data_IF_052996518349
#
_entry.id   IF_052996518349
#
_cell.length_a   1.000
_cell.length_b   1.000
_cell.length_c   1.000
_cell.angle_alpha   90.00
_cell.angle_beta   90.00
_cell.angle_gamma   90.00
#
_symmetry.space_group_name_H-M   'P 1'
#
loop_
_entity.id
_entity.type
_entity.pdbx_description
1 polymer ?
#
# COMPACT_ATOMS: atom_id res chain seq x y z
N UNK A 1 -6.15 -6.33 10.81
CA UNK A 1 -6.85 -7.37 12.44
C UNK A 1 -7.68 -8.39 11.62
N UNK A 2 -7.40 -9.38 12.38
CA UNK A 2 -8.03 -10.65 12.48
C UNK A 2 -9.75 -10.45 12.15
N UNK A 3 -10.20 -10.53 11.06
CA UNK A 3 -12.29 -10.52 11.12
C UNK A 3 -12.83 -11.38 12.27
N UNK A 4 -12.11 -12.67 12.97
CA UNK A 4 -12.37 -13.28 13.56
C UNK A 4 -11.28 -14.25 14.46
N UNK A 5 -11.59 -14.93 15.28
CA UNK A 5 -11.21 -15.90 16.01
C UNK A 5 -11.04 -16.97 15.08
N UNK A 6 -12.12 -17.45 14.50
CA UNK A 6 -12.40 -18.88 13.54
C UNK A 6 -11.54 -19.24 12.35
N UNK A 7 -10.62 -17.67 12.11
CA UNK A 7 -10.11 -17.71 10.72
C UNK A 7 -8.73 -18.87 11.19
N UNK A 8 -8.87 -19.70 10.26
CA UNK A 8 -7.62 -20.85 10.37
C UNK A 8 -6.00 -20.68 9.81
N UNK A 9 -5.27 -20.79 10.61
CA UNK A 9 -3.75 -20.62 10.99
C UNK A 9 -3.34 -22.16 9.66
N UNK A 10 -2.44 -21.46 8.75
CA UNK A 10 -1.91 -22.31 7.23
C UNK A 10 -0.91 -22.43 7.48
N UNK A 11 -0.59 -23.17 7.26
CA UNK A 11 1.23 -23.85 7.67
C UNK A 11 2.23 -22.33 7.19
N UNK A 12 2.05 -21.54 6.21
CA UNK A 12 2.75 -21.19 5.45
C UNK A 12 2.35 -19.55 6.95
N UNK A 13 1.87 -19.49 7.64
CA UNK A 13 1.80 -18.26 9.10
C UNK A 13 3.34 -18.89 9.66
N UNK A 14 4.10 -17.42 9.95
CA UNK A 14 5.16 -17.66 10.71
C UNK A 14 4.93 -17.75 11.91
N UNK A 15 3.90 -16.97 12.22
CA UNK A 15 3.50 -16.72 13.63
C UNK A 15 2.45 -16.09 14.09
N UNK A 16 1.82 -15.44 15.08
CA UNK A 16 0.39 -14.63 15.52
C UNK A 16 0.84 -13.55 16.04
N UNK A 17 0.73 -12.49 16.31
CA UNK A 17 1.12 -11.13 17.08
C UNK A 17 -0.05 -10.57 17.59
N UNK A 18 0.06 -10.62 19.31
CA UNK A 18 -1.08 -10.21 19.89
C UNK A 18 -0.42 -9.04 20.83
N UNK A 19 -1.00 -7.64 20.19
CA UNK A 19 -0.91 -6.68 20.66
C UNK A 19 -1.84 -5.87 21.35
N UNK A 20 -1.90 -5.62 22.74
CA UNK A 20 -2.76 -4.88 23.18
C UNK A 20 -3.44 -3.42 22.58
N UNK A 21 -4.47 -2.89 22.74
CA UNK A 21 -4.88 -1.44 22.24
C UNK A 21 -3.66 -0.40 22.64
N UNK A 22 -3.04 -0.40 23.58
CA UNK A 22 -2.08 0.68 23.99
C UNK A 22 -0.94 0.23 22.90
N UNK A 23 -0.42 -0.92 22.47
CA UNK A 23 0.68 -1.02 21.69
C UNK A 23 0.25 -0.97 20.22
N UNK A 24 -0.77 -0.47 19.76
CA UNK A 24 -1.34 -0.01 18.13
C UNK A 24 -1.69 1.48 18.36
N UNK A 25 -0.48 2.10 17.99
CA UNK A 25 -1.05 3.72 17.53
C UNK A 25 -1.75 3.75 16.57
N UNK A 26 -2.76 4.22 17.37
CA UNK A 26 -4.49 4.11 16.57
C UNK A 26 -4.50 6.02 16.20
N UNK A 27 -3.80 6.06 15.24
CA UNK A 27 -4.08 7.74 15.01
C UNK A 27 -4.69 7.72 13.71
N UNK A 28 -6.08 8.27 13.31
CA UNK A 28 -6.94 8.49 12.56
C UNK A 28 -5.79 8.75 11.03
N UNK A 29 -6.10 8.80 10.13
CA UNK A 29 -5.75 9.25 9.16
C UNK A 29 -5.96 10.45 8.64
N UNK A 30 -5.10 11.18 8.50
CA UNK A 30 -5.34 12.51 8.33
C UNK A 30 -4.71 13.92 7.02
N UNK A 31 -5.30 14.73 6.57
CA UNK A 31 -5.22 14.85 4.97
C UNK A 31 -3.25 14.88 5.16
N UNK A 32 -3.00 14.86 3.97
CA UNK A 32 -1.68 15.12 3.48
C UNK A 32 -1.26 16.59 3.48
N UNK A 33 -0.37 16.19 4.28
CA UNK A 33 0.23 18.20 4.35
C UNK A 33 1.54 18.33 3.21
N UNK A 34 1.92 17.42 2.75
CA UNK A 34 2.85 17.32 1.34
C UNK A 34 4.43 17.62 2.27
N UNK A 35 4.69 17.15 3.18
CA UNK A 35 5.89 17.57 3.60
C UNK A 35 7.29 16.22 3.52
N UNK A 36 6.66 15.69 2.36
CA UNK A 36 7.94 14.95 1.43
C UNK A 36 8.88 13.78 2.62
N UNK A 37 8.31 13.87 3.91
CA UNK A 37 8.75 12.77 4.32
C UNK A 37 9.03 11.15 3.91
N UNK A 38 7.64 10.81 3.52
CA UNK A 38 7.58 9.76 2.42
C UNK A 38 8.28 9.52 1.40
N UNK A 39 9.08 10.58 1.01
CA UNK A 39 10.32 10.39 -0.47
C UNK A 39 12.07 10.25 0.31
N UNK A 40 11.64 10.90 1.43
CA UNK A 40 13.46 10.93 1.59
C UNK A 40 13.89 9.01 3.04
N UNK A 41 12.57 8.99 3.16
CA UNK A 41 12.98 7.67 3.84
C UNK A 41 12.42 6.31 2.80
N UNK A 42 12.10 6.54 1.47
CA UNK A 42 12.14 5.69 0.31
C UNK A 42 13.33 5.16 0.07
N UNK A 43 13.48 3.28 0.22
CA UNK A 43 14.49 2.79 0.04
C UNK A 43 14.89 2.87 -1.23
N UNK A 44 14.19 2.83 -2.52
CA UNK A 44 14.07 2.49 -3.64
C UNK A 44 13.91 3.89 -4.58
N UNK A 45 14.20 5.10 -3.66
CA UNK A 45 14.17 6.45 -3.85
C UNK A 45 13.13 6.70 -5.06
N UNK A 46 11.31 5.96 -4.62
CA UNK A 46 10.55 6.51 -5.50
C UNK A 46 9.79 7.59 -5.05
N UNK A 47 8.53 8.16 -5.47
CA UNK A 47 8.14 9.14 -5.27
C UNK A 47 6.67 8.81 -4.59
N UNK A 48 6.49 8.49 -3.73
CA UNK A 48 5.04 7.74 -2.32
C UNK A 48 4.18 9.16 -2.73
N UNK A 49 4.51 10.12 -2.67
CA UNK A 49 3.71 11.64 -2.25
C UNK A 49 3.07 11.53 -3.82
N UNK A 50 3.73 11.37 -5.16
CA UNK A 50 3.09 11.38 -6.59
C UNK A 50 1.90 10.25 -6.52
N UNK A 51 2.44 9.34 -6.78
CA UNK A 51 2.02 7.50 -6.61
C UNK A 51 0.87 7.65 -5.70
N UNK A 52 0.58 7.97 -4.94
CA UNK A 52 -0.58 8.15 -3.91
C UNK A 52 -1.50 9.73 -4.13
N UNK A 53 -1.49 10.68 -4.76
CA UNK A 53 -1.87 11.47 -5.64
C UNK A 53 -2.91 10.79 -6.73
N UNK A 54 -2.23 10.36 -7.61
CA UNK A 54 -2.90 9.22 -8.63
C UNK A 54 -3.46 8.52 -8.09
N UNK A 55 -3.19 7.61 -7.34
CA UNK A 55 -4.21 6.51 -6.53
C UNK A 55 -4.91 6.82 -6.17
N UNK A 56 -5.00 7.61 -5.45
CA UNK A 56 -6.36 8.18 -4.80
C UNK A 56 -7.63 8.90 -5.81
N UNK A 57 -7.03 9.07 -6.95
CA UNK A 57 -8.28 9.54 -8.22
C UNK A 57 -8.12 8.49 -9.33
N UNK A 58 -8.04 7.04 -8.67
CA UNK A 58 -7.76 5.77 -9.46
C UNK A 58 -6.92 5.73 -10.92
N UNK A 59 -5.91 7.05 -11.41
CA UNK A 59 -5.06 6.83 -12.08
C UNK A 59 -3.86 6.07 -12.14
N UNK A 60 -4.02 4.81 -12.36
CA UNK A 60 -3.01 3.58 -11.58
C UNK A 60 -1.51 3.74 -12.67
N UNK A 61 -1.95 3.69 -14.05
CA UNK A 61 -1.46 3.98 -14.46
C UNK A 61 -0.33 5.14 -15.19
N UNK A 62 -0.97 6.42 -14.79
CA UNK A 62 -0.19 7.63 -13.93
C UNK A 62 0.48 7.31 -13.17
N UNK A 63 0.10 6.70 -11.98
CA UNK A 63 0.88 6.40 -10.48
C UNK A 63 2.04 5.06 -10.61
N UNK A 64 2.16 4.43 -12.36
CA UNK A 64 2.99 3.61 -12.66
C UNK A 64 4.23 4.54 -13.06
N UNK A 65 3.83 5.61 -14.09
CA UNK A 65 5.06 6.48 -14.17
C UNK A 65 5.84 7.17 -13.31
N UNK A 66 5.49 7.04 -11.82
CA UNK A 66 6.20 7.14 -10.81
C UNK A 66 6.95 6.38 -10.41
N UNK A 67 6.85 5.05 -10.83
CA UNK A 67 7.15 3.67 -10.11
C UNK A 67 6.66 3.15 -9.36
N UNK A 68 5.24 2.84 -9.07
CA UNK A 68 4.57 2.38 -8.28
C UNK A 68 4.73 0.46 -8.92
N UNK A 69 5.17 0.09 -9.79
CA UNK A 69 5.42 -1.71 -9.99
C UNK A 69 6.77 -1.53 -9.55
N UNK A 70 7.81 -0.51 -8.82
CA UNK A 70 9.21 -0.91 -8.88
C UNK A 70 8.84 -0.69 -7.34
N UNK A 71 7.45 -0.75 -6.19
CA UNK A 71 7.55 -0.24 -4.91
C UNK A 71 7.45 -2.11 -4.32
N UNK A 72 8.66 -1.83 -3.26
CA UNK A 72 8.49 -3.29 -2.71
C UNK A 72 8.06 -3.99 -1.37
N UNK A 73 6.72 -2.26 -1.50
CA UNK A 73 6.10 -2.59 -0.31
C UNK A 73 6.33 -2.75 1.21
N UNK A 74 7.31 -1.96 1.57
CA UNK A 74 8.43 -1.95 2.76
C UNK A 74 7.69 -1.53 4.17
N UNK A 75 6.77 -0.32 3.40
CA UNK A 75 6.27 -0.11 4.58
C UNK A 75 7.10 1.67 5.47
N UNK A 76 8.30 1.86 4.90
CA UNK A 76 8.97 3.34 5.33
C UNK A 76 8.02 4.29 5.30
N UNK A 77 7.40 4.29 4.57
CA UNK A 77 6.79 5.72 3.49
C UNK A 77 5.00 5.89 4.34
N UNK A 78 4.63 5.01 5.01
CA UNK A 78 3.11 4.56 5.81
C UNK A 78 3.88 4.92 7.19
N UNK A 79 5.31 4.60 7.85
CA UNK A 79 5.54 4.90 9.00
C UNK A 79 6.10 6.02 9.66
N UNK A 80 6.52 6.97 8.65
CA UNK A 80 7.18 8.62 8.45
C UNK A 80 5.87 9.65 8.58
N UNK A 81 4.90 8.58 8.03
CA UNK A 81 4.02 9.95 7.91
C UNK A 81 3.38 10.91 9.18
N UNK A 82 3.87 11.77 9.17
CA UNK A 82 2.74 12.63 10.15
C UNK A 82 1.20 12.22 10.20
N UNK A 83 1.17 12.48 8.95
CA UNK A 83 -0.34 12.18 8.58
C UNK A 83 -1.08 10.68 8.71
N UNK A 84 -0.32 10.09 9.14
CA UNK A 84 -0.77 8.68 9.54
C UNK A 84 -1.25 7.73 8.08
N UNK A 85 -1.27 8.40 6.82
CA UNK A 85 -1.52 8.12 5.43
C UNK A 85 -0.90 6.23 5.17
N UNK A 86 -1.69 5.43 5.30
CA UNK A 86 -1.40 3.76 4.99
C UNK A 86 -0.83 3.82 3.23
N UNK A 87 0.10 4.86 3.03
CA UNK A 87 0.79 4.52 1.57
C UNK A 87 0.84 2.97 1.01
N UNK A 88 1.65 2.44 2.08
CA UNK A 88 1.52 0.75 1.27
C UNK A 88 0.68 0.04 0.95
N UNK A 89 -0.87 0.57 2.16
CA UNK A 89 -1.92 0.03 1.22
C UNK A 89 -2.52 0.67 -0.28
N UNK A 90 -2.35 1.45 -0.20
CA UNK A 90 -2.86 2.06 -1.29
C UNK A 90 -2.04 1.77 -2.77
N UNK A 91 -0.59 1.77 -2.46
CA UNK A 91 0.38 1.09 -3.75
C UNK A 91 -0.21 -0.81 -3.87
N UNK A 92 -0.50 -1.04 -2.94
CA UNK A 92 -1.54 -2.22 -3.01
C UNK A 92 -2.03 -2.47 -3.75
N UNK A 93 -3.46 -1.65 -3.25
CA UNK A 93 -4.59 -1.55 -4.15
C UNK A 93 -4.48 -1.65 -5.13
N UNK A 94 -3.62 -0.17 -5.68
CA UNK A 94 -3.28 0.08 -7.34
C UNK A 94 -2.44 -0.80 -8.03
N UNK A 95 -1.51 -1.51 -7.71
CA UNK A 95 -1.29 -3.05 -8.39
C UNK A 95 -1.96 -4.49 -8.32
N UNK A 96 -2.74 -4.23 -7.66
CA UNK A 96 -3.69 -5.30 -7.77
C UNK A 96 -4.96 -4.93 -8.63
N UNK A 97 -5.48 -3.94 -8.60
CA UNK A 97 -5.98 -3.24 -10.11
C UNK A 97 -5.46 -3.06 -11.29
N UNK A 98 -4.25 -3.10 -11.55
CA UNK A 98 -3.38 -3.05 -12.62
C UNK A 98 -3.20 -4.56 -13.36
N UNK A 99 -3.40 -5.53 -12.26
CA UNK A 99 -2.98 -6.90 -12.47
C UNK A 99 -4.06 -7.74 -13.17
N UNK A 100 -5.46 -7.46 -12.21
CA UNK A 100 -6.84 -7.66 -12.61
C UNK A 100 -7.03 -7.39 -13.75
N UNK A 101 -7.03 -5.72 -15.05
CA UNK A 101 -7.08 -5.43 -15.96
C UNK A 101 -5.91 -5.71 -16.93
N UNK A 102 -5.06 -6.18 -16.55
CA UNK A 102 -3.90 -6.88 -17.50
C UNK A 102 -4.14 -8.07 -17.53
N UNK A 103 -4.58 -8.99 -16.52
CA UNK A 103 -5.02 -10.26 -16.87
C UNK A 103 -7.10 -10.73 -17.81
N UNK A 104 -7.12 -9.78 -17.39
CA UNK A 104 -8.51 -9.39 -18.18
C UNK A 104 -8.24 -9.39 -19.68
N UNK A 105 -7.49 -8.26 -20.07
CA UNK A 105 -7.20 -8.02 -21.25
C UNK A 105 -6.05 -9.33 -21.93
N UNK A 106 -5.21 -9.97 -21.10
CA UNK A 106 -4.68 -11.70 -21.45
C UNK A 106 -5.94 -12.33 -21.88
N UNK A 107 -6.63 -12.47 -21.20
CA UNK A 107 -7.86 -13.77 -21.50
C UNK A 107 -8.18 -13.38 -22.51
N UNK A 108 -9.22 -11.90 -22.88
CA UNK A 108 -9.56 -11.91 -24.01
C UNK A 108 -8.67 -12.06 -25.63
N UNK A 109 -7.75 -11.62 -25.26
CA UNK A 109 -6.43 -12.51 -26.28
C UNK A 109 -6.08 -13.40 -26.47
N UNK A 110 -6.76 -14.41 -26.02
CA UNK A 110 -6.72 -15.72 -26.16
C UNK A 110 -8.12 -16.68 -26.98
N UNK A 111 -8.81 -15.97 -26.81
CA UNK A 111 -10.34 -16.04 -27.00
C UNK A 111 -10.38 -15.44 -28.66
#
# INVERSE_FOLDING_TARGET
LLPSTAVPVIKGATGLLALDRHEVPRSDSAPCIRCSRCVDACPMGLAPLEMAARTRVDDFDGASEYGLRDCILCGCCSYVCPSHIPLVQYFQYAVGQQDERRSAARKNDYI
#
